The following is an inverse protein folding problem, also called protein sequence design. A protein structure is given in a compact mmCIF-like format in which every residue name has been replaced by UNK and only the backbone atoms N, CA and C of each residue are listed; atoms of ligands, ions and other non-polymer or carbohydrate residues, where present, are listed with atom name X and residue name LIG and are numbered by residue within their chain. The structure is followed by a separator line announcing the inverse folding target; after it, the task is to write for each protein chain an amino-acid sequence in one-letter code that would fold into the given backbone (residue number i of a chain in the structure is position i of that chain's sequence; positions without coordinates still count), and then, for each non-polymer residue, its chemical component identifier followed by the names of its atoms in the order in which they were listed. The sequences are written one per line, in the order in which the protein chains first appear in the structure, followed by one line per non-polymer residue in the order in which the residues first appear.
data_IF_277570748292
#
_entry.id   IF_277570748292
#
_cell.length_a   1.000
_cell.length_b   1.000
_cell.length_c   1.000
_cell.angle_alpha   90.00
_cell.angle_beta   90.00
_cell.angle_gamma   90.00
#
_symmetry.space_group_name_H-M   'P 1'
#
loop_
_entity.id
_entity.type
_entity.pdbx_description
1 polymer ?
#
# COMPACT_ATOMS: atom_id res chain seq x y z
N UNK A 1 -8.22 0.39 -16.24
CA UNK A 1 -8.79 -0.68 -15.49
C UNK A 1 -7.84 -1.18 -14.61
N UNK A 2 -7.59 -1.06 -13.21
CA UNK A 2 -6.92 -1.15 -12.43
C UNK A 2 -6.39 -3.20 -12.27
N UNK A 3 -5.78 -4.08 -12.20
CA UNK A 3 -5.57 -5.47 -11.96
C UNK A 3 -5.49 -5.87 -10.37
N UNK A 4 -5.41 -4.68 -9.78
CA UNK A 4 -5.38 -5.62 -8.38
C UNK A 4 -5.97 -4.11 -7.04
N UNK A 5 -6.66 -4.38 -6.17
CA UNK A 5 -6.83 -2.99 -5.31
C UNK A 5 -6.38 -3.31 -3.97
N UNK A 6 -5.31 -2.28 -3.38
CA UNK A 6 -4.79 -2.30 -2.38
C UNK A 6 -5.68 -1.08 -1.36
N UNK A 7 -5.66 -1.32 0.13
CA UNK A 7 -6.41 -0.62 1.23
C UNK A 7 -5.22 -0.96 2.24
N UNK A 8 -5.67 0.53 2.78
CA UNK A 8 -4.97 0.66 4.35
C UNK A 8 -6.13 -0.72 5.54
N UNK A 9 -5.15 -1.02 6.28
CA UNK A 9 -5.59 -1.46 7.80
C UNK A 9 -6.40 -0.64 8.53
N UNK A 10 -7.27 -0.52 9.05
CA UNK A 10 -7.96 0.11 10.15
C UNK A 10 -6.98 -0.18 11.00
N UNK A 11 -6.65 0.52 12.56
CA UNK A 11 -5.75 0.53 13.24
C UNK A 11 -6.85 0.75 14.40
N UNK A 12 -7.06 0.33 15.72
CA UNK A 12 -7.99 0.59 17.17
C UNK A 12 -7.77 2.41 16.84
N UNK A 13 -9.23 2.80 16.35
CA UNK A 13 -9.81 4.21 16.52
C UNK A 13 -10.16 4.93 17.81
N UNK A 14 -9.58 6.17 18.34
CA UNK A 14 -10.14 6.37 19.71
C UNK A 14 -11.11 7.29 19.90
N UNK A 15 -12.26 6.98 18.79
CA UNK A 15 -13.62 7.45 18.85
C UNK A 15 -14.05 6.27 18.12
N UNK A 16 -15.39 5.18 18.68
CA UNK A 16 -15.87 4.61 18.01
C UNK A 16 -17.03 4.75 17.26
N UNK A 17 -17.37 5.92 17.09
CA UNK A 17 -18.31 6.70 16.00
C UNK A 17 -17.61 6.95 14.92
N UNK A 18 -16.70 7.38 14.81
CA UNK A 18 -15.46 7.60 13.46
C UNK A 18 -14.66 6.19 13.63
N UNK A 19 -14.85 5.12 13.90
CA UNK A 19 -14.13 4.05 13.83
C UNK A 19 -16.00 3.26 12.57
N UNK A 20 -16.80 3.33 13.13
CA UNK A 20 -17.95 2.93 12.55
C UNK A 20 -18.21 3.35 10.98
N UNK A 21 -17.69 5.10 11.22
CA UNK A 21 -18.40 5.61 10.30
C UNK A 21 -17.07 4.69 8.75
N UNK A 22 -15.49 4.46 9.73
CA UNK A 22 -14.65 4.64 8.73
C UNK A 22 -14.69 3.02 7.94
N UNK A 23 -14.99 2.39 8.58
CA UNK A 23 -15.69 0.53 8.76
C UNK A 23 -16.91 0.54 7.71
N UNK A 24 -17.56 1.58 8.04
CA UNK A 24 -18.41 1.31 6.47
C UNK A 24 -18.22 1.82 5.09
N UNK A 25 -17.57 3.12 5.33
CA UNK A 25 -16.90 3.33 4.24
C UNK A 25 -15.68 2.32 3.48
N UNK A 26 -14.78 2.06 4.43
CA UNK A 26 -14.30 0.57 4.12
C UNK A 26 -14.72 -0.99 3.88
N UNK A 27 -15.47 -1.24 4.35
CA UNK A 27 -16.52 -2.44 3.78
C UNK A 27 -17.11 -2.18 2.26
N UNK A 28 -17.72 -0.71 2.55
CA UNK A 28 -18.02 -0.40 0.42
C UNK A 28 -17.39 -0.66 -0.43
N UNK A 29 -15.93 -0.50 -0.16
CA UNK A 29 -14.74 0.04 -0.92
C UNK A 29 -14.17 -1.69 -1.54
N UNK A 30 -14.27 -2.32 -0.27
CA UNK A 30 -13.75 -3.63 0.00
C UNK A 30 -15.03 -4.73 -1.21
N UNK A 31 -16.08 -4.05 -0.89
CA UNK A 31 -17.40 -5.24 -1.70
C UNK A 31 -16.95 -4.42 -3.07
N UNK A 32 -16.62 -3.13 -3.62
CA UNK A 32 -16.95 -2.66 -5.00
C UNK A 32 -15.93 -3.55 -5.49
N UNK A 33 -14.90 -3.70 -5.01
CA UNK A 33 -13.33 -4.51 -5.62
C UNK A 33 -13.73 -5.42 -5.81
N UNK A 34 -14.35 -6.73 -4.73
CA UNK A 34 -14.94 -7.98 -4.63
C UNK A 34 -15.35 -8.44 -6.11
N UNK A 35 -16.84 -7.52 -6.12
CA UNK A 35 -17.47 -7.50 -7.16
C UNK A 35 -16.87 -6.96 -8.60
N UNK A 36 -16.01 -6.40 -8.80
CA UNK A 36 -15.21 -6.48 -9.82
C UNK A 36 -13.89 -7.28 -10.26
N UNK A 37 -13.84 -8.51 -9.44
CA UNK A 37 -12.96 -9.24 -9.49
C UNK A 37 -11.34 -9.21 -9.54
N UNK A 38 -11.57 -7.85 -8.72
CA UNK A 38 -10.11 -7.98 -8.06
C UNK A 38 -9.19 -8.27 -7.03
N UNK A 39 -7.91 -8.74 -7.02
CA UNK A 39 -7.31 -9.36 -5.89
C UNK A 39 -7.43 -8.22 -4.53
N UNK A 40 -7.56 -8.74 -3.62
CA UNK A 40 -7.31 -7.67 -2.35
C UNK A 40 -6.37 -7.42 -1.62
N UNK A 41 -5.28 -6.82 -1.19
CA UNK A 41 -4.62 -6.49 -0.77
C UNK A 41 -4.49 -5.35 0.78
N UNK A 42 -3.56 -6.04 1.72
CA UNK A 42 -4.39 -4.99 2.77
C UNK A 42 -3.13 -4.39 3.57
N UNK A 43 -2.54 -3.59 3.74
CA UNK A 43 -1.74 -2.77 4.40
C UNK A 43 -1.65 -2.28 5.57
N UNK A 44 -0.54 -2.35 6.67
CA UNK A 44 -0.82 -0.89 7.88
C UNK A 44 -0.22 -0.10 7.56
N UNK A 45 -0.40 1.33 8.11
CA UNK A 45 -0.35 2.68 7.87
C UNK A 45 1.44 2.43 8.57
N UNK A 46 2.24 1.45 9.29
CA UNK A 46 3.75 1.32 9.15
C UNK A 46 4.06 0.78 8.12
N UNK A 47 3.10 -0.42 7.01
CA UNK A 47 4.32 -0.88 5.98
C UNK A 47 4.00 0.17 4.91
N UNK A 48 3.35 0.80 5.02
CA UNK A 48 3.30 2.06 3.80
C UNK A 48 3.90 2.93 3.95
N UNK A 49 4.29 3.90 5.32
CA UNK A 49 5.10 4.95 5.68
C UNK A 49 6.70 4.16 5.12
N UNK A 50 6.56 2.65 5.58
CA UNK A 50 8.02 1.86 5.79
C UNK A 50 8.64 1.73 3.83
N UNK A 51 7.49 1.74 2.64
CA UNK A 51 7.55 1.35 1.57
C UNK A 51 7.74 2.72 0.94
N UNK A 52 7.39 3.77 1.46
CA UNK A 52 7.31 5.29 0.85
C UNK A 52 8.21 6.04 0.97
N UNK A 53 8.26 6.06 2.57
CA UNK A 53 9.44 7.25 3.13
C UNK A 53 10.48 6.38 3.43
N UNK A 54 10.69 4.84 3.34
CA UNK A 54 11.89 4.42 4.20
C UNK A 54 11.41 4.20 5.82
N UNK A 55 10.96 4.56 6.32
CA UNK A 55 10.71 4.69 7.88
C UNK A 55 9.26 4.72 8.26
N UNK A 56 8.69 3.59 8.83
CA UNK A 56 7.38 3.11 9.19
C UNK A 56 6.73 4.07 10.19
N UNK A 57 7.68 4.88 10.96
CA UNK A 57 7.45 6.32 11.89
C UNK A 57 7.17 7.76 11.42
N UNK A 58 7.45 7.55 9.97
CA UNK A 58 6.99 8.55 8.95
C UNK A 58 5.83 9.52 8.90
N UNK A 59 6.13 11.30 9.11
CA UNK A 59 4.75 12.02 9.40
C UNK A 59 4.31 11.86 8.27
N UNK A 60 3.06 12.42 7.90
CA UNK A 60 1.83 12.19 6.66
C UNK A 60 2.25 13.31 5.93
N UNK A 61 3.28 14.45 6.05
CA UNK A 61 3.78 15.22 5.04
C UNK A 61 4.84 14.60 4.47
N UNK A 62 5.63 13.88 5.18
CA UNK A 62 7.27 12.98 4.42
C UNK A 62 6.32 12.07 3.64
N UNK A 63 5.76 11.37 3.69
CA UNK A 63 4.68 10.90 2.94
C UNK A 63 4.08 11.13 1.89
N UNK A 64 3.82 12.36 1.76
CA UNK A 64 3.08 12.91 0.60
C UNK A 64 4.43 13.78 -0.17
N UNK A 65 5.39 14.36 0.10
CA UNK A 65 6.18 15.04 -0.43
C UNK A 65 7.56 13.15 -1.24
N UNK A 66 6.90 12.79 -0.63
CA UNK A 66 7.46 11.66 -1.54
C UNK A 66 6.57 10.63 -2.32
N UNK A 67 5.27 10.70 -2.12
CA UNK A 67 4.82 10.46 -3.30
C UNK A 67 4.94 11.49 -4.31
N UNK A 68 4.50 12.15 -4.51
CA UNK A 68 4.81 13.54 -5.18
C UNK A 68 6.23 13.41 -6.17
N UNK A 69 7.76 13.20 -5.26
CA UNK A 69 8.70 12.80 -5.57
C UNK A 69 8.77 11.26 -6.75
N UNK A 70 8.10 10.19 -6.10
CA UNK A 70 8.63 9.58 -6.63
C UNK A 70 7.26 8.49 -7.99
N UNK A 71 6.77 9.68 -8.07
CA UNK A 71 5.37 9.48 -9.03
C UNK A 71 5.62 10.76 -9.90
N UNK A 72 6.41 11.59 -9.98
CA UNK A 72 7.27 12.79 -10.75
C UNK A 72 5.72 13.82 -10.96
N UNK A 73 4.99 13.71 -10.00
CA UNK A 73 3.97 14.53 -10.08
C UNK A 73 3.95 16.38 -10.11
N UNK A 74 3.34 17.09 -10.89
CA UNK A 74 3.74 18.37 -11.25
C UNK A 74 3.10 19.26 -9.91
N UNK A 75 2.29 18.85 -9.22
CA UNK A 75 1.63 19.77 -8.32
C UNK A 75 1.98 18.58 -6.78
N UNK A 76 1.76 19.28 -5.72
CA UNK A 76 1.46 18.53 -4.17
C UNK A 76 -0.35 18.04 -4.31
N UNK A 77 -0.48 16.63 -4.55
CA UNK A 77 -1.65 15.93 -4.45
C UNK A 77 -2.42 16.50 -2.93
N UNK A 78 -3.76 16.26 -2.89
CA UNK A 78 -4.37 16.48 -1.73
C UNK A 78 -3.95 15.37 -1.07
N UNK A 79 -4.09 15.45 0.25
CA UNK A 79 -3.73 14.57 1.46
C UNK A 79 -4.25 13.44 1.24
N UNK A 80 -5.68 13.28 1.12
CA UNK A 80 -6.70 11.86 0.73
C UNK A 80 -5.75 10.83 -0.59
N UNK A 81 -5.68 12.01 -1.38
CA UNK A 81 -5.25 11.32 -2.77
C UNK A 81 -3.53 11.15 -2.75
N UNK A 82 -2.94 11.27 -1.78
CA UNK A 82 -1.20 11.32 -1.53
C UNK A 82 -1.71 10.27 -0.37
N UNK A 83 -2.41 10.01 0.21
CA UNK A 83 -2.55 8.67 1.31
C UNK A 83 -2.95 7.21 0.11
N UNK A 84 -4.15 7.58 -0.64
CA UNK A 84 -4.50 6.46 -1.93
C UNK A 84 -3.08 6.09 -2.52
N UNK A 85 -2.15 6.92 -3.06
CA UNK A 85 -0.95 6.98 -4.23
C UNK A 85 -0.11 5.82 -2.90
N UNK A 86 -0.20 6.58 -2.23
CA UNK A 86 1.13 5.68 -1.08
C UNK A 86 0.90 4.11 -0.93
N UNK A 87 -0.36 3.93 -0.66
CA UNK A 87 -1.12 2.36 -0.60
C UNK A 87 -0.81 1.67 -1.78
N UNK A 88 -1.11 2.23 -3.00
CA UNK A 88 -0.46 2.06 -4.33
C UNK A 88 0.63 1.49 -4.44
N UNK A 89 1.34 2.38 -4.41
CA UNK A 89 3.13 2.30 -4.12
C UNK A 89 3.98 1.65 -2.99
N UNK A 90 2.92 1.02 -1.92
CA UNK A 90 3.14 0.17 -1.56
C UNK A 90 2.97 -1.27 -1.31
N UNK A 91 1.80 -1.27 -2.18
CA UNK A 91 1.34 -2.60 -3.18
C UNK A 91 2.39 -3.12 -4.31
N UNK A 92 2.51 -2.07 -4.70
CA UNK A 92 3.48 -2.27 -6.34
C UNK A 92 5.24 -2.67 -5.54
N UNK A 93 5.75 -2.14 -4.72
CA UNK A 93 6.88 -2.64 -4.07
C UNK A 93 6.89 -4.10 -3.55
N UNK A 94 5.62 -3.95 -2.55
CA UNK A 94 5.81 -5.62 -2.11
C UNK A 94 5.79 -6.22 -2.93
N UNK A 95 5.22 -6.72 -4.09
CA UNK A 95 5.03 -7.44 -5.71
C UNK A 95 6.28 -7.39 -5.98
N UNK A 96 6.51 -6.47 -6.33
CA UNK A 96 8.03 -6.22 -6.73
C UNK A 96 9.16 -7.14 -5.98
N UNK A 97 9.24 -6.84 -4.89
CA UNK A 97 10.06 -7.76 -3.69
C UNK A 97 9.72 -9.02 -3.54
N UNK A 98 8.83 -9.18 -3.42
CA UNK A 98 8.00 -10.97 -3.58
C UNK A 98 8.98 -11.44 -5.37
N UNK A 99 8.71 -10.89 -6.18
CA UNK A 99 9.30 -11.44 -7.35
C UNK A 99 10.93 -11.51 -7.66
N UNK A 100 11.24 -10.26 -7.07
CA UNK A 100 13.09 -10.51 -6.94
C UNK A 100 13.39 -11.81 -5.67
N UNK A 101 12.59 -11.81 -4.94
CA UNK A 101 12.80 -12.97 -3.66
C UNK A 101 12.88 -14.57 -4.73
N UNK A 102 11.73 -14.83 -4.99
CA UNK A 102 11.59 -15.72 -5.93
C UNK A 102 12.36 -16.25 -6.85
N UNK A 103 13.11 -14.75 -7.53
CA UNK A 103 14.11 -15.13 -9.04
C UNK A 103 14.96 -15.51 -8.26
N UNK A 104 15.44 -15.10 -6.93
CA UNK A 104 17.04 -15.03 -6.23
C UNK A 104 16.73 -16.87 -5.53
N UNK A 105 15.84 -16.94 -5.35
CA UNK A 105 15.98 -18.61 -4.39
C UNK A 105 16.04 -19.51 -5.65
N UNK A 106 15.40 -19.25 -6.86
CA UNK A 106 15.43 -19.94 -7.98
C UNK A 106 17.17 -20.19 -8.69
N UNK A 107 17.84 -19.48 -8.52
CA UNK A 107 19.18 -19.25 -8.43
C UNK A 107 20.17 -19.54 -7.83
N UNK A 108 19.74 -19.38 -6.41
CA UNK A 108 20.74 -20.43 -5.40
C UNK A 108 20.43 -21.67 -5.01
N UNK A 109 19.10 -22.10 -5.96
CA UNK A 109 19.01 -23.90 -5.91
C UNK A 109 19.80 -24.74 -6.97
N UNK A 110 19.71 -23.84 -8.08
CA UNK A 110 20.79 -24.11 -8.91
C UNK A 110 22.31 -24.13 -8.76
N UNK A 111 22.76 -23.22 -8.13
CA UNK A 111 24.23 -23.42 -7.58
C UNK A 111 24.59 -23.74 -6.57
N UNK A 112 23.90 -25.15 -6.02
CA UNK A 112 24.78 -25.95 -4.93
C UNK A 112 24.40 -27.53 -5.63
N UNK A 113 24.96 -27.82 -6.55
CA UNK A 113 25.73 -29.05 -6.77
C UNK A 113 26.89 -29.23 -7.36
N UNK A 114 27.53 -29.19 -6.44
CA UNK A 114 29.12 -29.65 -6.14
C UNK A 114 29.08 -29.80 -4.62
#
# INVERSE_FOLDING_TARGET
NPDQFAIEQVFMAKNPDSALKLGQARGAAIVAATQAQLPIAEYSARQIKQSVVGKGGADKTQVQHMVKHLLSLSGTPQADAADALAVALCHAHTEQSLINMAGQARKTVRGRLR
#
